data_IF_176533075293
#
_entry.id   IF_176533075293
#
_cell.length_a   1.000
_cell.length_b   1.000
_cell.length_c   1.000
_cell.angle_alpha   90.00
_cell.angle_beta   90.00
_cell.angle_gamma   90.00
#
_symmetry.space_group_name_H-M   'P 1'
#
loop_
_entity.id
_entity.type
_entity.pdbx_description
1 polymer ?
#
# COMPACT_ATOMS: atom_id res chain seq x y z
N UNK A 1 17.58 -8.25 -15.09
CA UNK A 1 18.43 -9.36 -15.39
C UNK A 1 19.97 -9.30 -15.46
N UNK A 2 20.33 -7.87 -15.68
CA UNK A 2 21.65 -8.28 -15.55
C UNK A 2 22.13 -8.26 -14.22
N UNK A 3 21.85 -8.01 -13.39
CA UNK A 3 22.47 -7.94 -12.06
C UNK A 3 21.91 -9.24 -11.32
N UNK A 4 21.41 -9.92 -12.27
CA UNK A 4 20.97 -11.47 -11.48
C UNK A 4 21.48 -12.89 -12.84
N UNK A 5 22.33 -12.57 -13.71
CA UNK A 5 23.15 -13.04 -14.52
C UNK A 5 22.36 -13.95 -15.18
N UNK A 6 20.87 -13.16 -15.33
CA UNK A 6 19.85 -14.03 -16.13
C UNK A 6 19.68 -13.14 -17.53
N UNK A 7 19.95 -14.29 -18.74
CA UNK A 7 18.81 -13.38 -20.18
C UNK A 7 17.35 -12.90 -20.09
N UNK A 8 17.18 -11.69 -20.44
CA UNK A 8 16.32 -10.79 -20.36
C UNK A 8 14.81 -12.08 -20.65
N UNK A 9 14.95 -12.43 -21.80
CA UNK A 9 13.77 -13.55 -22.05
C UNK A 9 13.43 -14.67 -21.00
N UNK A 10 14.63 -15.13 -20.13
CA UNK A 10 14.70 -15.79 -19.16
C UNK A 10 13.65 -15.26 -17.67
N UNK A 11 14.01 -14.16 -17.48
CA UNK A 11 13.53 -13.38 -16.77
C UNK A 11 12.09 -12.96 -17.07
N UNK A 12 11.59 -12.80 -18.53
CA UNK A 12 10.24 -11.95 -18.78
C UNK A 12 9.41 -13.94 -18.61
N UNK A 13 9.98 -14.67 -18.77
CA UNK A 13 9.13 -15.65 -17.95
C UNK A 13 8.86 -16.17 -17.47
N UNK A 14 9.95 -16.65 -16.46
CA UNK A 14 10.10 -16.53 -14.77
C UNK A 14 8.68 -15.42 -14.68
N UNK A 15 8.86 -13.79 -14.67
CA UNK A 15 8.21 -12.98 -14.26
C UNK A 15 6.75 -13.44 -14.30
N UNK A 16 6.73 -13.97 -16.09
CA UNK A 16 5.05 -14.42 -16.08
C UNK A 16 4.62 -15.22 -15.43
N UNK A 17 5.57 -16.40 -15.24
CA UNK A 17 4.90 -17.90 -14.25
C UNK A 17 4.76 -17.46 -13.37
N UNK A 18 5.36 -16.54 -12.23
CA UNK A 18 5.28 -15.98 -10.97
C UNK A 18 4.01 -15.29 -10.29
N UNK A 19 3.93 -13.75 -11.38
CA UNK A 19 2.85 -13.07 -11.50
C UNK A 19 1.69 -12.80 -12.60
N UNK A 20 1.82 -13.93 -13.39
CA UNK A 20 0.25 -14.20 -14.23
C UNK A 20 0.54 -13.27 -15.37
N UNK A 21 1.19 -12.30 -15.65
CA UNK A 21 1.55 -11.22 -16.57
C UNK A 21 3.13 -11.12 -17.04
N UNK A 22 2.93 -10.17 -18.16
CA UNK A 22 4.16 -9.81 -18.42
C UNK A 22 4.47 -8.61 -17.84
N UNK A 23 5.98 -8.40 -18.07
CA UNK A 23 6.54 -7.39 -17.51
C UNK A 23 6.26 -6.11 -17.60
N UNK A 24 5.65 -5.89 -19.05
CA UNK A 24 5.21 -4.79 -19.33
C UNK A 24 4.05 -4.22 -19.30
N UNK A 25 3.14 -5.84 -18.92
CA UNK A 25 1.37 -5.37 -18.52
C UNK A 25 1.69 -4.95 -17.10
N UNK A 26 2.45 -5.65 -16.36
CA UNK A 26 2.66 -5.09 -15.24
C UNK A 26 2.75 -3.84 -14.55
N UNK A 27 3.67 -3.05 -15.52
CA UNK A 27 4.60 -2.22 -15.07
C UNK A 27 3.28 -0.74 -15.87
N UNK A 28 2.40 -1.65 -16.86
CA UNK A 28 1.55 -0.43 -17.21
C UNK A 28 0.50 -0.96 -16.11
N UNK A 29 0.21 -1.67 -15.56
CA UNK A 29 -1.05 -1.49 -14.57
C UNK A 29 -0.85 -0.87 -13.36
N UNK A 30 0.78 -1.09 -13.10
CA UNK A 30 1.36 -0.36 -11.47
C UNK A 30 1.04 1.15 -11.89
N UNK A 31 1.49 1.41 -13.18
CA UNK A 31 1.31 2.99 -13.75
C UNK A 31 0.27 3.49 -13.95
N UNK A 32 -0.90 2.52 -14.11
CA UNK A 32 -2.61 3.33 -14.21
C UNK A 32 -2.93 3.21 -12.45
N UNK A 33 -2.53 2.35 -11.82
CA UNK A 33 -3.24 2.35 -10.73
C UNK A 33 -3.11 3.22 -9.31
N UNK A 34 -1.49 3.64 -9.74
CA UNK A 34 -0.56 5.14 -8.90
C UNK A 34 -1.16 6.34 -9.35
N UNK A 35 -1.34 6.67 -10.89
CA UNK A 35 -2.36 7.65 -11.28
C UNK A 35 -3.67 7.88 -10.60
N UNK A 36 -4.26 6.46 -10.17
CA UNK A 36 -5.92 6.83 -9.60
C UNK A 36 -5.69 6.77 -8.44
N UNK A 37 -4.77 6.56 -8.11
CA UNK A 37 -4.42 7.22 -6.39
C UNK A 37 -3.66 8.56 -6.79
N UNK A 38 -2.99 8.95 -7.43
CA UNK A 38 -2.84 10.66 -8.00
C UNK A 38 -3.97 11.17 -7.59
N UNK A 39 -5.36 10.81 -8.71
CA UNK A 39 -6.28 11.31 -8.74
C UNK A 39 -7.26 11.40 -7.58
N UNK A 40 -7.29 10.49 -6.70
CA UNK A 40 -7.63 10.42 -5.01
C UNK A 40 -6.97 11.67 -4.48
N UNK A 41 -5.63 11.57 -4.35
CA UNK A 41 -4.75 12.23 -3.46
C UNK A 41 -4.99 13.83 -3.65
N UNK A 42 -5.01 13.80 -5.23
CA UNK A 42 -5.07 15.50 -5.72
C UNK A 42 -6.03 15.90 -6.46
N UNK A 43 -7.03 16.45 -5.65
CA UNK A 43 -8.31 16.90 -6.89
C UNK A 43 -8.66 17.67 -7.58
N UNK A 44 -7.50 18.57 -6.65
CA UNK A 44 -6.79 20.10 -7.69
C UNK A 44 -6.04 20.22 -9.17
N UNK A 45 -5.61 18.89 -9.10
CA UNK A 45 -4.86 18.21 -10.39
C UNK A 45 -5.47 18.35 -11.60
N UNK A 46 -4.89 18.37 -12.91
CA UNK A 46 -5.82 17.76 -14.00
C UNK A 46 -5.24 16.32 -14.59
N UNK A 47 -6.35 15.93 -15.08
CA UNK A 47 -6.35 14.65 -16.10
C UNK A 47 -5.19 14.30 -16.53
N UNK A 48 -4.61 15.37 -17.56
CA UNK A 48 -3.66 15.20 -18.54
C UNK A 48 -2.57 15.89 -17.69
N UNK A 49 -2.39 16.59 -16.82
CA UNK A 49 -1.12 16.79 -15.86
C UNK A 49 -0.64 15.35 -15.31
N UNK A 50 -2.03 14.84 -14.51
CA UNK A 50 -1.87 13.05 -14.40
C UNK A 50 -1.55 12.04 -15.14
N UNK A 51 -2.03 12.51 -16.28
CA UNK A 51 -1.65 11.38 -17.09
C UNK A 51 0.18 11.55 -17.79
N UNK A 52 0.27 12.85 -17.57
CA UNK A 52 2.04 13.43 -18.61
C UNK A 52 2.80 12.41 -17.37
N UNK A 53 2.83 13.21 -15.70
CA UNK A 53 3.52 12.31 -15.07
C UNK A 53 3.61 11.02 -14.89
N UNK A 54 2.84 9.97 -15.75
CA UNK A 54 3.12 9.00 -15.71
C UNK A 54 3.89 8.46 -17.26
N UNK A 55 4.47 9.27 -18.09
CA UNK A 55 4.64 9.31 -19.26
C UNK A 55 3.69 9.00 -20.37
N UNK A 56 2.37 9.15 -20.09
CA UNK A 56 1.66 9.27 -21.27
C UNK A 56 0.84 10.22 -22.05
N UNK A 57 0.55 10.83 -22.86
CA UNK A 57 0.25 11.85 -23.52
C UNK A 57 -1.43 12.06 -23.09
N UNK A 58 -1.94 12.57 -23.38
CA UNK A 58 -3.69 12.98 -22.81
C UNK A 58 -4.76 12.11 -23.18
N UNK A 59 -3.85 11.92 -24.68
CA UNK A 59 -5.22 10.82 -25.63
C UNK A 59 -5.04 9.63 -25.16
N UNK A 60 -3.65 8.94 -25.21
CA UNK A 60 -3.10 7.54 -25.01
C UNK A 60 -3.69 7.77 -23.01
N UNK A 61 -3.17 8.39 -22.29
CA UNK A 61 -4.14 8.14 -21.15
C UNK A 61 -5.21 7.78 -20.81
N UNK A 62 -6.14 8.06 -21.19
CA UNK A 62 -7.52 8.49 -21.49
C UNK A 62 -8.19 7.21 -21.26
N UNK A 63 -7.11 6.61 -22.57
CA UNK A 63 -7.70 5.19 -23.54
C UNK A 63 -7.01 4.33 -22.46
N UNK A 64 -5.75 3.96 -21.95
CA UNK A 64 -4.80 3.07 -21.52
C UNK A 64 -5.80 3.10 -19.60
N UNK A 65 -6.22 4.08 -19.27
CA UNK A 65 -6.98 3.84 -17.85
C UNK A 65 -8.29 3.35 -18.37
N UNK A 66 -9.32 3.81 -19.39
CA UNK A 66 -10.61 3.41 -19.05
C UNK A 66 -10.16 1.53 -20.01
N UNK A 67 -8.94 1.32 -20.73
CA UNK A 67 -9.08 -0.08 -20.90
C UNK A 67 -8.71 -0.88 -19.82
N UNK A 68 -7.87 -0.19 -18.79
CA UNK A 68 -7.66 -1.31 -17.31
C UNK A 68 -9.06 -1.26 -16.33
N UNK A 69 -9.60 0.02 -16.38
CA UNK A 69 -10.45 0.17 -15.21
C UNK A 69 -11.82 -0.23 -15.61
N UNK A 70 -12.06 -0.02 -16.96
CA UNK A 70 -13.48 -0.19 -17.81
C UNK A 70 -14.17 1.12 -17.26
N UNK A 71 -14.24 2.45 -16.45
CA UNK A 71 -14.03 3.86 -16.78
C UNK A 71 -12.87 4.73 -17.09
N UNK A 72 -13.52 5.76 -17.56
CA UNK A 72 -12.49 7.01 -18.17
C UNK A 72 -11.73 7.88 -17.07
N UNK A 73 -10.76 7.94 -16.79
CA UNK A 73 -10.32 9.11 -15.31
C UNK A 73 -11.28 10.35 -14.99
N UNK A 74 -12.13 10.50 -15.81
CA UNK A 74 -12.72 12.18 -15.28
C UNK A 74 -14.08 11.57 -15.06
N UNK A 75 -14.27 10.34 -15.31
CA UNK A 75 -15.65 9.67 -14.78
C UNK A 75 -15.02 9.00 -13.12
N UNK A 76 -14.11 8.21 -13.33
CA UNK A 76 -12.58 7.76 -11.86
C UNK A 76 -13.20 8.78 -10.83
N UNK A 77 -12.49 10.30 -11.26
CA UNK A 77 -12.32 11.70 -10.78
C UNK A 77 -13.97 11.82 -9.93
N UNK A 78 -14.90 11.87 -10.77
CA UNK A 78 -16.44 12.43 -10.15
C UNK A 78 -16.71 11.69 -9.32
N UNK A 79 -16.66 10.27 -9.45
CA UNK A 79 -16.87 9.05 -8.38
C UNK A 79 -16.49 9.21 -7.23
N UNK A 80 -15.07 9.39 -6.96
CA UNK A 80 -14.42 9.64 -6.04
C UNK A 80 -14.79 10.89 -5.10
N UNK A 81 -15.21 11.91 -5.92
CA UNK A 81 -15.67 13.30 -4.99
C UNK A 81 -17.12 13.13 -4.74
N UNK A 82 -18.33 11.63 -4.92
CA UNK A 82 -19.73 11.33 -5.08
C UNK A 82 -19.71 10.47 -4.00
N UNK A 83 -18.90 9.11 -4.13
CA UNK A 83 -18.95 7.89 -3.77
C UNK A 83 -17.56 7.89 -2.52
N UNK A 84 -17.91 8.40 -1.23
CA UNK A 84 -16.89 8.10 -0.39
C UNK A 84 -16.88 7.26 0.16
N UNK A 85 -17.80 5.71 0.09
CA UNK A 85 -18.16 5.08 1.39
C UNK A 85 -18.03 3.59 1.09
N UNK A 86 -17.71 2.82 0.06
CA UNK A 86 -17.26 1.47 -0.30
C UNK A 86 -16.41 0.80 0.57
N UNK A 87 -15.88 0.15 1.25
CA UNK A 87 -14.79 -0.20 1.61
C UNK A 87 -14.75 -1.85 0.69
N UNK A 88 -13.94 -2.31 -0.08
CA UNK A 88 -13.50 -3.40 -0.63
C UNK A 88 -13.95 -4.80 0.04
N UNK A 89 -13.25 -4.78 1.37
CA UNK A 89 -13.63 -6.19 2.02
C UNK A 89 -15.09 -5.84 2.66
N UNK A 90 -15.41 -5.23 2.69
CA UNK A 90 -17.15 -5.04 3.49
C UNK A 90 -18.24 -4.34 2.13
N UNK A 91 -18.29 -4.63 0.62
CA UNK A 91 -19.24 -4.08 -0.30
C UNK A 91 -20.76 -3.24 0.74
N UNK A 92 -21.18 -4.07 1.27
CA UNK A 92 -22.47 -3.76 1.81
C UNK A 92 -22.27 -2.72 3.50
N UNK A 93 -21.17 -2.49 3.64
CA UNK A 93 -20.97 -1.71 5.16
C UNK A 93 -20.38 -0.15 4.20
N UNK A 94 -21.76 0.88 4.28
CA UNK A 94 -22.05 2.49 4.23
C UNK A 94 -20.82 2.22 5.88
N UNK A 95 -19.49 3.15 5.06
CA UNK A 95 -18.71 4.14 6.22
C UNK A 95 -18.56 5.57 6.22
N UNK A 96 -19.02 6.00 7.13
CA UNK A 96 -18.96 7.55 7.88
C UNK A 96 -17.99 7.77 8.19
N UNK A 97 -16.85 8.02 7.16
CA UNK A 97 -15.54 8.76 7.65
C UNK A 97 -16.10 10.01 8.71
N UNK A 98 -14.61 9.99 9.41
CA UNK A 98 -14.58 11.26 10.55
C UNK A 98 -14.28 12.48 9.60
N UNK A 99 -14.31 13.49 10.38
CA UNK A 99 -13.92 15.13 10.21
C UNK A 99 -12.46 15.01 9.81
N UNK A 100 -11.85 15.98 9.01
CA UNK A 100 -10.79 16.30 9.22
C UNK A 100 -10.27 16.82 10.50
N UNK A 101 -11.05 17.37 11.46
CA UNK A 101 -10.75 17.69 12.67
C UNK A 101 -10.50 16.71 13.29
N UNK A 102 -11.42 15.58 13.46
CA UNK A 102 -10.99 13.93 14.35
C UNK A 102 -10.08 13.64 13.67
N UNK A 103 -9.61 13.76 12.29
CA UNK A 103 -8.11 13.11 12.05
C UNK A 103 -7.10 13.29 12.31
N UNK A 104 -7.11 15.18 12.47
CA UNK A 104 -6.07 16.10 12.69
C UNK A 104 -5.42 16.01 14.30
N UNK A 105 -6.85 15.54 15.40
CA UNK A 105 -6.65 15.11 16.64
C UNK A 105 -6.11 13.85 16.54
N UNK A 106 -5.90 12.87 15.92
CA UNK A 106 -5.34 11.78 16.66
C UNK A 106 -4.07 11.02 15.45
N UNK A 107 -3.66 12.40 14.53
CA UNK A 107 -2.50 12.26 13.48
C UNK A 107 -1.17 12.69 14.05
N UNK A 108 -0.17 12.19 14.52
CA UNK A 108 0.94 12.80 14.92
C UNK A 108 2.13 12.80 13.26
N UNK A 109 2.65 14.16 13.24
CA UNK A 109 3.53 13.97 12.16
C UNK A 109 5.40 13.87 12.76
N UNK A 110 6.09 12.39 12.63
CA UNK A 110 7.03 11.77 13.34
C UNK A 110 7.89 11.70 12.11
N UNK A 111 9.40 11.66 12.89
CA UNK A 111 10.38 11.56 11.83
C UNK A 111 10.92 9.83 12.49
N UNK A 112 10.57 8.80 11.30
CA UNK A 112 10.45 7.55 11.39
C UNK A 112 12.22 7.36 11.11
N UNK A 113 13.23 6.34 11.95
CA UNK A 113 14.10 5.80 11.76
C UNK A 113 14.57 5.09 10.78
N UNK A 114 15.16 4.70 9.89
CA UNK A 114 15.31 3.08 9.11
C UNK A 114 15.28 1.84 9.61
N UNK A 115 14.50 1.23 9.27
CA UNK A 115 14.14 -0.18 9.58
C UNK A 115 15.21 -1.31 8.86
N UNK A 116 16.38 -1.68 9.26
CA UNK A 116 16.32 -2.86 8.51
C UNK A 116 15.90 -4.09 8.84
N UNK A 117 15.62 -4.85 8.13
CA UNK A 117 14.30 -5.96 7.77
C UNK A 117 14.68 -7.26 7.25
N UNK A 118 13.93 -8.77 7.26
CA UNK A 118 13.69 -9.43 6.85
C UNK A 118 11.89 -9.86 6.37
N UNK A 119 12.00 -9.79 4.86
CA UNK A 119 10.94 -9.53 4.51
C UNK A 119 10.10 -11.03 3.77
N UNK A 120 9.39 -10.95 3.28
CA UNK A 120 8.68 -11.83 2.40
C UNK A 120 7.49 -11.10 1.80
N UNK A 121 7.00 -11.30 0.62
CA UNK A 121 6.39 -10.40 -0.33
C UNK A 121 5.38 -11.46 -0.47
N UNK A 122 4.49 -10.61 -0.48
CA UNK A 122 3.28 -11.29 -0.52
C UNK A 122 2.19 -10.84 -1.62
N UNK A 123 1.20 -11.44 -2.81
CA UNK A 123 0.74 -10.87 -3.56
C UNK A 123 -0.46 -11.66 -3.76
N UNK A 124 -1.72 -10.90 -3.14
CA UNK A 124 -3.23 -11.11 -3.14
C UNK A 124 -3.86 -10.34 -2.01
N UNK A 125 -5.32 -10.78 -1.86
CA UNK A 125 -5.51 -9.90 -1.15
C UNK A 125 -5.68 -9.85 0.17
N UNK A 126 -5.16 -8.83 0.58
CA UNK A 126 -4.88 -8.17 1.73
C UNK A 126 -6.07 -9.30 3.18
N UNK A 127 -6.87 -9.63 2.73
CA UNK A 127 -7.96 -10.64 4.00
C UNK A 127 -7.10 -11.56 4.39
N UNK A 128 -6.70 -11.77 3.44
CA UNK A 128 -5.93 -13.68 3.48
C UNK A 128 -4.25 -13.20 4.45
N UNK A 129 -3.76 -11.89 4.65
CA UNK A 129 -2.53 -12.20 5.06
C UNK A 129 -2.39 -12.52 5.99
N UNK A 130 -3.24 -12.93 6.95
CA UNK A 130 -2.65 -13.79 8.37
C UNK A 130 -2.56 -14.76 8.33
N UNK A 131 -2.83 -15.97 7.39
CA UNK A 131 -1.83 -16.83 6.86
C UNK A 131 -0.34 -16.73 6.44
N UNK A 132 -0.11 -15.66 5.89
CA UNK A 132 0.97 -15.61 5.60
C UNK A 132 1.95 -15.30 6.58
N UNK A 133 1.61 -14.32 7.54
CA UNK A 133 2.05 -14.05 8.94
C UNK A 133 2.28 -15.29 9.78
N UNK A 134 1.28 -15.95 9.89
CA UNK A 134 1.74 -17.48 10.59
C UNK A 134 3.01 -18.34 9.77
N UNK A 135 3.21 -18.42 8.75
CA UNK A 135 4.24 -19.04 7.83
C UNK A 135 5.42 -18.32 7.70
N UNK A 136 5.58 -17.06 8.15
CA UNK A 136 6.14 -15.89 8.06
C UNK A 136 7.32 -16.36 9.83
N UNK A 137 6.46 -15.92 10.69
CA UNK A 137 6.95 -16.46 11.70
C UNK A 137 7.62 -17.29 12.84
N UNK A 138 6.89 -18.63 11.93
CA UNK A 138 7.90 -19.70 12.22
C UNK A 138 8.85 -20.14 11.63
N UNK A 139 8.57 -19.46 10.13
CA UNK A 139 10.11 -19.90 9.16
C UNK A 139 11.04 -18.98 9.74
N UNK A 140 10.69 -17.58 10.33
CA UNK A 140 11.63 -16.49 10.86
C UNK A 140 11.72 -16.80 12.31
N UNK A 141 11.38 -17.82 13.20
CA UNK A 141 11.41 -17.30 14.59
C UNK A 141 12.42 -17.59 15.16
N UNK A 142 13.52 -18.15 14.85
CA UNK A 142 15.16 -18.10 15.00
C UNK A 142 15.82 -16.81 15.26
N UNK A 143 14.80 -15.54 14.48
CA UNK A 143 15.48 -14.61 14.11
C UNK A 143 14.66 -13.45 15.23
N UNK A 144 13.53 -14.02 15.61
CA UNK A 144 12.69 -13.25 16.74
C UNK A 144 13.44 -13.12 18.39
N UNK A 145 13.14 -11.80 18.99
CA UNK A 145 13.48 -11.38 20.07
C UNK A 145 12.97 -10.41 20.38
N UNK A 146 12.90 -9.73 22.02
CA UNK A 146 12.09 -9.06 22.60
C UNK A 146 12.10 -7.74 21.95
N UNK A 147 13.11 -7.05 21.30
CA UNK A 147 12.92 -6.11 20.72
C UNK A 147 12.93 -6.10 18.85
N UNK A 148 12.02 -6.95 18.34
CA UNK A 148 11.57 -7.22 17.28
C UNK A 148 10.82 -6.70 17.07
N UNK A 149 10.65 -5.99 15.64
CA UNK A 149 9.23 -4.70 15.72
C UNK A 149 8.90 -5.61 14.09
N UNK A 150 7.51 -5.72 14.18
CA UNK A 150 6.70 -6.40 13.05
C UNK A 150 5.73 -5.51 12.29
N UNK A 151 6.49 -5.22 10.61
CA UNK A 151 5.93 -4.01 9.89
C UNK A 151 5.18 -4.79 8.73
N UNK A 152 3.89 -4.44 8.47
CA UNK A 152 3.72 -4.33 7.07
C UNK A 152 4.04 -3.16 6.40
N UNK A 153 4.63 -3.66 4.89
CA UNK A 153 4.59 -2.47 3.97
C UNK A 153 3.66 -3.06 2.35
N UNK A 154 3.10 -2.19 2.38
CA UNK A 154 1.78 -2.51 1.39
C UNK A 154 1.86 -1.23 0.52
N UNK A 155 1.76 -1.50 -0.84
CA UNK A 155 1.91 -1.01 -2.04
C UNK A 155 0.75 -0.44 -2.78
N UNK A 156 -0.16 -0.81 -2.65
CA UNK A 156 -1.70 -0.61 -3.76
C UNK A 156 -2.65 -0.93 -2.40
N UNK A 157 -3.06 0.74 -2.96
CA UNK A 157 -4.79 0.64 -2.33
C UNK A 157 -6.04 -0.35 -3.24
N UNK A 158 -6.72 -1.47 -2.28
CA UNK A 158 -7.27 -2.25 -2.49
C UNK A 158 -8.89 -1.63 -2.95
N UNK A 159 -8.79 -0.67 -2.58
CA UNK A 159 -10.18 -0.07 -3.90
C UNK A 159 -9.77 0.05 -4.93
N UNK A 160 -8.69 0.67 -5.53
CA UNK A 160 -7.81 0.76 -6.83
C UNK A 160 -7.78 -0.41 -7.09
N UNK A 161 -6.44 -1.47 -6.84
CA UNK A 161 -6.08 -2.15 -7.44
C UNK A 161 -6.64 -3.62 -7.09
N UNK A 162 -6.91 -4.56 -8.16
CA UNK A 162 -7.49 -5.67 -7.86
C UNK A 162 -7.15 -6.73 -6.85
N UNK A 163 -8.04 -6.95 -6.08
CA UNK A 163 -7.69 -7.25 -4.80
C UNK A 163 -7.02 -8.66 -4.91
N UNK A 164 -6.75 -9.29 -5.98
CA UNK A 164 -5.58 -10.39 -6.38
C UNK A 164 -4.24 -9.91 -6.56
N UNK A 165 -4.09 -8.85 -7.08
CA UNK A 165 -2.98 -8.36 -7.05
C UNK A 165 -2.13 -7.33 -6.54
N UNK A 166 -2.73 -7.03 -5.16
CA UNK A 166 -2.19 -6.16 -4.17
C UNK A 166 -1.00 -6.71 -3.71
N UNK A 167 -0.32 -5.76 -3.66
CA UNK A 167 1.34 -6.25 -3.04
C UNK A 167 1.36 -5.79 -1.58
N UNK A 168 2.00 -6.37 -1.00
CA UNK A 168 2.51 -6.55 0.86
C UNK A 168 3.80 -7.38 1.01
N UNK A 169 4.33 -6.61 1.80
CA UNK A 169 6.00 -6.94 2.27
C UNK A 169 5.25 -7.73 4.11
N UNK A 170 5.49 -8.59 4.51
CA UNK A 170 5.29 -9.16 5.67
C UNK A 170 7.08 -8.63 6.31
N UNK A 171 7.15 -7.53 7.02
CA UNK A 171 8.65 -7.42 7.52
C UNK A 171 8.39 -7.58 9.23
N UNK A 172 10.10 -8.01 9.31
CA UNK A 172 10.26 -7.70 10.90
C UNK A 172 11.52 -7.57 11.09
N UNK A 173 12.39 -6.50 12.26
CA UNK A 173 13.40 -6.06 12.12
C UNK A 173 14.41 -7.35 12.45
N UNK A 174 15.87 -7.00 11.55
CA UNK A 174 17.02 -8.09 12.19
C UNK A 174 17.87 -6.96 11.89
N UNK A 175 19.25 -8.15 12.38
CA UNK A 175 20.55 -7.16 13.00
C UNK A 175 21.08 -6.91 11.03
N UNK A 176 21.61 -5.69 11.02
CA UNK A 176 22.43 -5.45 9.99
C UNK A 176 23.73 -6.49 9.28
N UNK A 177 23.63 -7.53 10.31
CA UNK A 177 24.70 -8.53 10.03
C UNK A 177 23.91 -9.79 9.55
N UNK A 178 22.73 -9.72 9.58
CA UNK A 178 22.15 -10.78 8.47
C UNK A 178 22.50 -11.30 7.41
N UNK A 179 22.70 -12.41 7.32
CA UNK A 179 23.41 -13.50 6.09
C UNK A 179 22.37 -13.85 5.41
N UNK A 180 20.45 -13.96 5.64
CA UNK A 180 19.46 -13.62 4.43
C UNK A 180 19.65 -12.86 3.17
N UNK A 181 18.70 -13.86 2.20
CA UNK A 181 18.70 -12.91 0.69
C UNK A 181 17.60 -12.20 0.31
N UNK A 182 16.95 -12.57 1.46
CA UNK A 182 15.40 -11.21 1.64
C UNK A 182 15.77 -10.54 2.87
N UNK A 183 16.93 -9.91 2.84
CA UNK A 183 16.67 -8.52 3.91
C UNK A 183 16.87 -7.39 2.66
N UNK A 184 16.46 -6.01 3.18
CA UNK A 184 16.29 -4.96 3.04
C UNK A 184 16.23 -4.05 3.86
N UNK A 185 16.55 -2.48 3.20
CA UNK A 185 16.05 -1.17 4.39
C UNK A 185 14.86 -0.64 4.29
N UNK A 186 14.17 -0.46 4.76
CA UNK A 186 12.99 0.21 4.73
C UNK A 186 13.62 1.58 5.15
N UNK A 187 13.36 2.98 4.35
CA UNK A 187 13.47 4.19 4.18
C UNK A 187 12.66 4.83 5.30
N UNK A 188 13.36 4.97 6.92
CA UNK A 188 12.15 6.23 7.62
C UNK A 188 12.18 7.52 7.10
N UNK A 189 12.38 8.74 7.59
CA UNK A 189 11.54 9.98 7.25
C UNK A 189 10.48 10.36 7.85
N UNK A 190 10.25 11.42 7.32
CA UNK A 190 9.02 12.25 7.65
C UNK A 190 7.96 11.39 7.31
N UNK A 191 6.78 11.30 8.73
CA UNK A 191 5.93 10.49 8.47
C UNK A 191 4.55 11.13 8.75
N UNK A 192 3.15 10.83 8.53
CA UNK A 192 1.95 10.85 9.14
C UNK A 192 2.17 10.03 9.52
N UNK A 193 1.53 9.49 11.06
CA UNK A 193 1.49 8.17 12.14
C UNK A 193 -0.01 8.83 12.72
N UNK A 194 -0.70 7.68 12.27
CA UNK A 194 -1.90 7.29 13.18
C UNK A 194 -1.81 5.89 14.44
N UNK A 195 -2.55 6.48 15.48
CA UNK A 195 -2.24 5.52 16.37
C UNK A 195 -3.42 4.85 16.37
N UNK A 196 -3.46 3.41 16.15
CA UNK A 196 -4.33 2.55 15.79
C UNK A 196 -4.40 1.69 16.96
N UNK A 197 -5.66 1.46 17.99
CA UNK A 197 -5.79 0.59 18.76
C UNK A 197 -7.32 0.32 18.44
N UNK A 198 -7.55 -1.14 18.36
CA UNK A 198 -9.11 -1.54 17.05
C UNK A 198 -8.89 -3.00 16.76
N UNK A 199 -10.08 -3.30 16.05
CA UNK A 199 -10.12 -4.22 15.18
C UNK A 199 -9.65 -4.55 13.77
N UNK A 200 -8.88 -5.64 13.81
CA UNK A 200 -8.38 -5.61 12.31
C UNK A 200 -9.47 -5.33 11.25
N UNK A 201 -10.29 -5.97 11.29
CA UNK A 201 -11.33 -5.28 10.03
C UNK A 201 -11.44 -4.00 9.89
N UNK A 202 -11.47 -2.98 10.91
CA UNK A 202 -11.57 -1.54 10.61
C UNK A 202 -10.52 -0.19 10.27
N UNK A 203 -9.23 -1.08 10.40
CA UNK A 203 -7.82 -0.90 9.79
C UNK A 203 -8.14 -0.32 8.24
N UNK A 204 -8.79 -0.58 7.87
CA UNK A 204 -8.58 -0.39 6.23
C UNK A 204 -9.90 1.18 6.03
N UNK A 205 -11.28 0.99 6.32
CA UNK A 205 -11.80 2.24 6.84
C UNK A 205 -11.01 3.37 7.21
N UNK A 206 -9.95 3.36 8.52
CA UNK A 206 -9.27 4.90 8.95
C UNK A 206 -8.31 4.77 7.69
N UNK A 207 -7.38 3.81 7.38
CA UNK A 207 -7.13 4.31 6.49
C UNK A 207 -7.49 5.35 5.10
N UNK A 208 -8.56 4.21 4.67
CA UNK A 208 -9.84 5.16 3.64
C UNK A 208 -9.87 6.75 3.89
N UNK A 209 -10.04 6.79 5.29
CA UNK A 209 -10.30 8.21 5.46
C UNK A 209 -9.29 8.99 6.04
N UNK A 210 -8.34 8.68 5.93
CA UNK A 210 -6.90 9.39 6.24
C UNK A 210 -6.61 9.87 4.77
N UNK A 211 -7.05 8.64 3.36
CA UNK A 211 -6.78 9.08 2.40
C UNK A 211 -7.69 9.99 1.43
N UNK A 212 -9.13 9.91 1.93
CA UNK A 212 -10.14 10.43 1.08
C UNK A 212 -10.66 12.13 1.84
N UNK A 213 -10.12 11.86 3.29
CA UNK A 213 -10.65 13.51 3.72
C UNK A 213 -9.70 13.78 4.12
N UNK A 214 -8.10 13.59 4.92
CA UNK A 214 -7.34 14.11 5.44
C UNK A 214 -6.73 14.09 4.75
N UNK A 215 -5.84 13.78 3.72
CA UNK A 215 -4.52 13.56 3.28
C UNK A 215 -4.95 15.23 1.72
N UNK A 216 -6.20 14.86 1.30
CA UNK A 216 -6.43 15.94 -0.35
C UNK A 216 -6.55 17.56 0.90
N UNK A 217 -6.48 17.62 2.33
CA UNK A 217 -6.94 18.89 2.74
C UNK A 217 -5.32 19.64 3.40
N UNK A 218 -5.09 18.79 3.68
CA UNK A 218 -4.10 18.57 4.73
C UNK A 218 -2.47 19.25 4.11
N UNK A 219 -2.41 19.51 2.96
CA UNK A 219 -1.63 20.25 2.30
C UNK A 219 -0.02 19.33 2.19
N UNK A 220 -0.25 18.18 3.01
CA UNK A 220 0.69 17.08 2.79
C UNK A 220 1.00 16.29 1.49
N UNK A 221 2.12 15.77 0.53
CA UNK A 221 1.99 14.60 0.02
C UNK A 221 2.94 13.41 0.27
N UNK A 222 2.40 12.61 -0.24
CA UNK A 222 3.37 11.13 -0.02
C UNK A 222 4.55 10.92 -1.35
N UNK A 223 5.84 10.98 0.24
CA UNK A 223 7.18 11.02 -0.93
C UNK A 223 7.54 9.70 -1.07
N UNK A 224 6.34 8.78 -0.78
CA UNK A 224 6.66 6.90 -1.06
C UNK A 224 6.05 6.08 -1.65
N UNK A 225 5.83 5.38 -2.30
CA UNK A 225 4.44 4.62 -3.43
C UNK A 225 4.19 3.60 -1.92
N UNK A 226 4.40 3.76 -0.59
CA UNK A 226 4.35 2.66 0.04
C UNK A 226 3.81 3.21 1.36
N UNK A 227 3.10 2.72 2.37
CA UNK A 227 2.64 2.55 3.88
C UNK A 227 3.01 1.23 4.72
N UNK A 228 2.69 2.21 6.19
CA UNK A 228 3.63 1.05 7.15
C UNK A 228 2.36 1.08 7.92
N UNK A 229 2.09 -0.58 8.49
CA UNK A 229 1.62 -0.45 9.90
C UNK A 229 2.93 -1.46 10.63
N UNK A 230 3.25 -0.64 11.64
CA UNK A 230 3.74 -1.09 12.69
C UNK A 230 3.26 -1.30 13.31
N UNK A 231 3.47 -2.80 14.06
CA UNK A 231 2.56 -3.85 15.15
C UNK A 231 3.43 -3.30 16.86
N UNK A 232 2.87 -2.96 17.25
CA UNK A 232 2.80 -2.77 18.81
C UNK A 232 1.84 -4.05 19.72
N UNK A 233 1.03 -4.26 19.78
CA UNK A 233 0.48 -5.35 20.12
C UNK A 233 -0.72 -5.85 19.27
N UNK A 234 -0.71 -7.53 19.40
CA UNK A 234 -1.52 -8.46 19.05
C UNK A 234 -2.67 -9.15 19.83
N UNK A 235 -3.90 -8.71 20.06
CA UNK A 235 -4.62 -9.71 20.21
C UNK A 235 -5.56 -10.77 19.65
N UNK A 236 -5.09 -11.95 19.24
CA UNK A 236 -5.72 -12.84 18.48
C UNK A 236 -7.20 -13.31 18.50
N UNK A 237 -7.14 -13.68 20.01
CA UNK A 237 -8.65 -14.24 20.54
C UNK A 237 -9.57 -13.34 20.14
N UNK A 238 -9.54 -11.48 20.73
CA UNK A 238 -10.68 -10.64 19.90
C UNK A 238 -10.25 -10.00 18.76
N UNK A 239 -9.42 -10.61 17.82
CA UNK A 239 -8.88 -9.47 16.47
C UNK A 239 -8.89 -8.48 16.50
N UNK A 240 -8.11 -8.30 17.63
CA UNK A 240 -7.86 -6.36 17.77
C UNK A 240 -5.79 -6.41 17.86
N UNK A 241 -5.59 -5.37 17.63
CA UNK A 241 -4.20 -4.69 16.90
C UNK A 241 -4.03 -3.10 17.63
N UNK A 242 -2.66 -3.11 18.25
CA UNK A 242 -1.83 -2.04 18.61
C UNK A 242 -0.95 -1.78 17.81
N UNK A 243 -1.29 -0.99 17.09
CA UNK A 243 -0.13 -0.48 15.54
C UNK A 243 -0.23 1.08 15.26
N UNK A 244 1.22 1.77 14.62
CA UNK A 244 1.17 2.49 14.25
C UNK A 244 0.72 2.59 12.53
N UNK A 245 -0.05 3.11 12.01
CA UNK A 245 -0.52 3.42 10.40
C UNK A 245 0.60 4.73 10.20
N UNK A 246 1.24 4.16 9.13
CA UNK A 246 2.60 5.09 9.09
C UNK A 246 2.12 5.61 7.43
N UNK A 247 2.24 6.38 6.88
CA UNK A 247 2.22 7.33 5.51
C UNK A 247 3.90 8.11 5.45
N UNK A 248 4.42 7.97 4.73
CA UNK A 248 5.69 8.60 4.32
C UNK A 248 4.86 9.93 3.71
N UNK A 249 5.70 11.11 3.84
CA UNK A 249 4.91 12.75 3.74
C UNK A 249 6.73 13.69 3.05
#
# INVERSE_FOLDING_TARGET
AAEFYISKFHFSRIFKEETGESVYAFIKRCKVDQSAVDIKLNPAKTIIDIGLDYGYSSSNYSSVFKKNRNISPSVFKQSILTHSESVPFTPERIVKFKTIEEYSAQIEIKELDNFFVIYERFIGNYADIEKNWYQFLDKYKNFLNENTILIERFYNDPAITNLSQCICDICMTADRNCNLNNVTEIKGGKCIVYHYDGKIKDIYEILQGIFSVWMPQSGYKMTQRYGLNIYHGIDRKNHRVVMDLCIPI
#
